data_IF_838583494808
#
_entry.id   IF_838583494808
#
_cell.length_a   1.000
_cell.length_b   1.000
_cell.length_c   1.000
_cell.angle_alpha   90.00
_cell.angle_beta   90.00
_cell.angle_gamma   90.00
#
_symmetry.space_group_name_H-M   'P 1'
#
loop_
_entity.id
_entity.type
_entity.pdbx_description
1 polymer ?
#
# COMPACT_ATOMS: atom_id res chain seq x y z
N UNK A 1 11.78 0.51 2.61
CA UNK A 1 11.11 1.29 1.55
C UNK A 1 11.06 2.69 2.03
N UNK A 2 11.79 3.85 1.35
CA UNK A 2 11.71 5.05 1.54
C UNK A 2 10.32 5.06 0.72
N UNK A 3 9.60 6.06 1.58
CA UNK A 3 8.44 6.80 1.13
C UNK A 3 8.68 7.43 -0.48
N UNK A 4 7.77 7.02 -1.15
CA UNK A 4 7.72 6.99 -2.58
C UNK A 4 8.51 8.60 -2.76
N UNK A 5 9.45 8.87 -3.21
CA UNK A 5 9.69 10.86 -3.59
C UNK A 5 9.16 10.50 -4.64
N UNK A 6 8.37 12.08 -4.76
CA UNK A 6 7.90 12.76 -5.66
C UNK A 6 8.66 12.45 -6.90
N UNK A 7 9.58 12.84 -6.81
CA UNK A 7 10.42 13.06 -7.79
C UNK A 7 10.95 11.43 -8.57
N UNK A 8 10.58 10.80 -7.97
CA UNK A 8 10.70 8.87 -8.53
C UNK A 8 9.26 8.78 -9.18
N UNK A 9 8.63 8.97 -8.53
CA UNK A 9 7.14 8.82 -9.42
C UNK A 9 7.37 10.14 -10.83
N UNK A 10 7.67 10.86 -10.83
CA UNK A 10 8.01 12.34 -11.78
C UNK A 10 8.84 11.44 -12.87
N UNK A 11 9.80 10.71 -12.84
CA UNK A 11 10.98 10.54 -12.90
C UNK A 11 10.14 8.85 -13.88
N UNK A 12 9.40 7.89 -13.26
CA UNK A 12 9.14 6.84 -13.58
C UNK A 12 7.99 7.41 -14.83
N UNK A 13 7.15 7.99 -14.34
CA UNK A 13 5.89 8.50 -15.28
C UNK A 13 6.36 9.11 -16.82
N UNK A 14 7.75 9.80 -16.96
CA UNK A 14 8.41 10.58 -17.67
C UNK A 14 9.13 9.40 -18.43
N UNK A 15 9.17 8.24 -17.60
CA UNK A 15 9.98 7.03 -18.80
C UNK A 15 8.79 6.39 -19.66
N UNK A 16 7.28 6.62 -18.42
CA UNK A 16 6.57 5.56 -19.37
C UNK A 16 5.54 6.92 -20.72
N UNK A 17 5.55 7.74 -20.38
CA UNK A 17 5.94 8.48 -21.80
C UNK A 17 6.43 8.23 -22.96
N UNK A 18 7.73 8.10 -22.51
CA UNK A 18 8.69 7.92 -23.82
C UNK A 18 8.50 6.58 -24.43
N UNK A 19 8.26 5.37 -23.39
CA UNK A 19 7.74 4.36 -23.70
C UNK A 19 6.78 4.19 -24.48
N UNK A 20 5.41 4.76 -24.24
CA UNK A 20 4.59 5.17 -24.93
C UNK A 20 4.70 5.92 -26.18
N UNK A 21 6.04 7.18 -26.66
CA UNK A 21 6.17 7.48 -28.05
C UNK A 21 6.97 6.78 -28.88
N UNK A 22 8.08 5.42 -28.29
CA UNK A 22 8.68 4.76 -29.10
C UNK A 22 7.49 3.61 -29.54
N UNK A 23 6.26 3.78 -28.72
CA UNK A 23 5.21 2.32 -29.51
C UNK A 23 4.72 3.21 -30.49
N UNK A 24 4.83 4.40 -30.85
CA UNK A 24 3.83 5.25 -32.23
C UNK A 24 3.11 6.41 -31.53
N UNK A 25 2.88 6.91 -30.00
CA UNK A 25 2.59 7.91 -30.17
C UNK A 25 2.43 9.16 -30.60
N UNK A 26 1.51 9.90 -31.17
CA UNK A 26 1.29 10.96 -31.89
C UNK A 26 2.05 12.65 -31.34
N UNK A 27 2.63 13.45 -31.73
CA UNK A 27 2.59 14.51 -31.35
C UNK A 27 1.89 15.46 -30.14
N UNK A 28 0.38 15.11 -30.44
CA UNK A 28 -0.43 16.14 -30.43
C UNK A 28 -0.97 15.40 -28.60
N UNK A 29 -0.86 14.16 -29.10
CA UNK A 29 -1.44 12.59 -27.65
C UNK A 29 -0.21 12.95 -26.99
N UNK A 30 1.08 13.23 -27.19
CA UNK A 30 1.93 13.10 -26.57
C UNK A 30 1.86 14.06 -25.37
N UNK A 31 1.83 15.55 -25.72
CA UNK A 31 1.92 16.75 -25.13
C UNK A 31 0.37 16.62 -23.85
N UNK A 32 -0.54 15.97 -24.75
CA UNK A 32 -1.90 15.80 -23.86
C UNK A 32 -1.71 14.77 -22.60
N UNK A 33 -0.89 13.84 -23.16
CA UNK A 33 -0.24 12.75 -22.34
C UNK A 33 0.37 13.08 -20.81
N UNK A 34 1.42 13.69 -21.38
CA UNK A 34 2.30 14.39 -20.19
C UNK A 34 1.86 15.42 -19.40
N UNK A 35 0.78 16.59 -20.11
CA UNK A 35 -0.01 17.32 -19.04
C UNK A 35 -0.76 16.31 -18.05
N UNK A 36 -1.70 15.66 -18.68
CA UNK A 36 -2.30 14.70 -17.62
C UNK A 36 -1.50 14.24 -16.81
N UNK A 37 -0.40 13.60 -16.85
CA UNK A 37 0.45 12.85 -15.84
C UNK A 37 1.03 13.88 -14.96
N UNK A 38 1.39 15.26 -15.47
CA UNK A 38 1.57 15.96 -14.46
C UNK A 38 0.85 16.32 -13.55
N UNK A 39 -0.45 16.65 -14.04
CA UNK A 39 -2.12 17.38 -13.21
C UNK A 39 -2.12 16.58 -12.33
N UNK A 40 -2.03 14.86 -12.34
CA UNK A 40 -2.27 13.84 -11.70
C UNK A 40 -1.62 13.05 -11.11
N UNK A 41 -0.18 13.61 -10.75
CA UNK A 41 0.57 13.31 -10.11
C UNK A 41 1.02 12.77 -8.76
N UNK A 42 -0.07 13.14 -8.18
CA UNK A 42 -0.41 12.55 -6.68
C UNK A 42 -1.50 11.48 -7.26
N UNK A 43 -1.77 11.35 -8.14
CA UNK A 43 -2.71 9.56 -8.12
C UNK A 43 -1.93 8.52 -8.10
N UNK A 44 -0.70 8.62 -8.10
CA UNK A 44 0.91 7.70 -8.32
C UNK A 44 1.23 7.35 -7.18
N UNK A 45 1.38 5.84 -6.55
CA UNK A 45 2.45 5.63 -5.67
C UNK A 45 2.83 4.44 -5.93
N UNK A 46 4.58 4.49 -5.82
CA UNK A 46 4.90 3.13 -5.84
C UNK A 46 5.01 1.86 -4.35
N UNK A 47 4.60 2.81 -3.22
CA UNK A 47 4.46 1.86 -1.87
C UNK A 47 3.67 2.64 -0.96
N UNK A 48 3.38 2.14 -0.07
CA UNK A 48 2.48 2.93 0.98
C UNK A 48 2.62 4.41 1.48
N UNK A 49 1.78 5.22 1.17
CA UNK A 49 2.62 6.56 1.73
C UNK A 49 1.48 6.74 3.01
N UNK A 50 1.69 8.36 3.21
CA UNK A 50 1.24 8.90 4.56
C UNK A 50 -0.01 9.97 3.96
N UNK A 51 -0.92 9.39 3.17
CA UNK A 51 -1.60 10.18 2.37
C UNK A 51 -2.82 10.14 3.25
N UNK A 52 -3.54 11.19 3.35
CA UNK A 52 -4.32 11.52 4.68
C UNK A 52 -6.06 10.71 4.32
N UNK A 53 -6.73 9.85 4.90
CA UNK A 53 -7.45 8.94 4.56
C UNK A 53 -8.62 10.05 3.94
N UNK A 54 -9.56 9.05 2.82
CA UNK A 54 -10.39 9.78 2.35
C UNK A 54 -11.75 10.52 2.84
N UNK A 55 -12.12 11.82 3.15
CA UNK A 55 -12.75 12.60 4.06
C UNK A 55 -14.14 12.20 3.75
N UNK A 56 -14.56 10.58 4.87
CA UNK A 56 -15.79 10.35 4.79
C UNK A 56 -15.86 10.11 6.62
N UNK A 57 -17.15 9.51 7.08
CA UNK A 57 -17.01 9.24 8.98
C UNK A 57 -16.11 7.66 8.77
N UNK A 58 -15.51 7.67 10.14
CA UNK A 58 -14.69 6.17 10.08
C UNK A 58 -15.88 5.42 10.23
N UNK A 59 -15.33 4.20 9.32
CA UNK A 59 -16.32 2.86 9.85
C UNK A 59 -16.46 1.81 10.91
N UNK A 60 -17.65 2.19 11.20
CA UNK A 60 -17.83 1.32 12.20
C UNK A 60 -18.16 0.10 12.43
N UNK A 61 -17.34 -0.67 12.94
CA UNK A 61 -17.91 -2.47 12.71
C UNK A 61 -18.70 -3.25 14.00
N UNK A 62 -19.55 -3.49 13.87
CA UNK A 62 -20.82 -4.03 14.61
C UNK A 62 -20.77 -5.42 14.38
N UNK A 63 -20.87 -6.02 15.84
CA UNK A 63 -20.47 -7.29 16.03
C UNK A 63 -22.03 -7.63 16.26
N UNK A 64 -22.29 -9.14 15.66
CA UNK A 64 -23.78 -10.19 15.96
C UNK A 64 -24.16 -9.86 17.40
N UNK A 65 -25.03 -10.37 18.02
CA UNK A 65 -25.76 -10.30 19.15
C UNK A 65 -25.07 -11.57 19.95
N UNK A 66 -24.55 -11.97 20.59
CA UNK A 66 -23.61 -12.52 21.36
C UNK A 66 -22.22 -13.34 20.95
N UNK A 67 -21.62 -12.27 20.17
CA UNK A 67 -20.41 -12.46 19.83
C UNK A 67 -19.43 -12.94 20.97
N UNK A 68 -18.77 -13.72 20.91
CA UNK A 68 -17.63 -13.72 21.86
C UNK A 68 -16.05 -13.77 21.32
N UNK A 69 -15.09 -12.82 22.04
CA UNK A 69 -13.83 -12.83 21.62
C UNK A 69 -13.03 -14.25 21.30
N UNK A 70 -12.31 -14.50 20.62
CA UNK A 70 -11.84 -15.22 19.76
C UNK A 70 -10.10 -15.51 19.56
N UNK A 71 -9.25 -15.62 20.47
CA UNK A 71 -7.92 -15.44 20.05
C UNK A 71 -6.99 -16.23 19.50
N UNK A 72 -6.50 -16.75 18.28
CA UNK A 72 -5.55 -17.51 17.49
C UNK A 72 -4.55 -17.86 18.78
N UNK A 73 -4.06 -18.81 18.58
CA UNK A 73 -2.99 -19.09 19.49
C UNK A 73 -1.75 -18.55 18.38
N UNK A 74 -0.39 -17.92 18.70
CA UNK A 74 0.67 -17.86 17.78
C UNK A 74 1.21 -19.11 17.36
N UNK A 75 1.56 -18.97 15.74
CA UNK A 75 2.11 -19.34 15.07
C UNK A 75 3.67 -19.86 14.88
N UNK A 76 4.09 -21.00 14.12
CA UNK A 76 5.84 -21.04 14.21
C UNK A 76 5.93 -20.31 12.58
N UNK A 77 6.78 -19.22 12.37
CA UNK A 77 7.14 -18.92 10.93
C UNK A 77 8.64 -19.14 11.07
N UNK A 78 9.09 -19.79 9.96
CA UNK A 78 10.26 -19.73 9.42
C UNK A 78 11.17 -18.42 9.43
N UNK A 79 12.82 -18.50 9.64
CA UNK A 79 13.24 -17.45 9.38
C UNK A 79 12.74 -16.23 8.39
N UNK A 80 12.29 -16.91 7.25
CA UNK A 80 12.43 -15.91 6.18
C UNK A 80 11.01 -15.42 6.04
N UNK A 81 10.04 -16.45 6.87
CA UNK A 81 8.69 -15.17 6.48
C UNK A 81 8.54 -14.62 7.64
N UNK A 82 9.42 -14.71 9.09
CA UNK A 82 9.55 -13.67 9.92
C UNK A 82 9.74 -12.33 9.55
N UNK A 83 11.36 -12.64 9.15
CA UNK A 83 11.97 -11.61 8.62
C UNK A 83 10.91 -10.59 7.77
N UNK A 84 9.78 -11.19 6.73
CA UNK A 84 9.40 -11.01 5.91
C UNK A 84 7.81 -10.02 6.66
N UNK A 85 7.50 -10.48 7.78
CA UNK A 85 6.09 -9.90 8.63
C UNK A 85 6.71 -8.92 8.94
N UNK A 86 8.20 -8.92 9.79
CA UNK A 86 8.92 -7.70 10.06
C UNK A 86 8.57 -6.80 9.26
N UNK A 87 9.30 -6.73 8.67
CA UNK A 87 9.60 -5.83 7.53
C UNK A 87 8.45 -4.93 6.72
N UNK A 88 7.51 -5.99 6.76
CA UNK A 88 6.10 -5.28 6.23
C UNK A 88 5.29 -4.68 7.05
N UNK A 89 5.30 -5.16 8.65
CA UNK A 89 4.98 -4.70 9.28
C UNK A 89 5.20 -3.47 10.20
N UNK A 90 6.63 -3.50 10.03
CA UNK A 90 7.49 -2.14 10.34
C UNK A 90 7.14 -1.07 8.82
N UNK A 91 6.66 -1.36 8.05
CA UNK A 91 6.19 -0.17 7.09
C UNK A 91 4.88 -0.06 7.53
N UNK A 92 4.25 -0.82 7.73
CA UNK A 92 2.51 -0.39 7.76
C UNK A 92 2.69 0.00 9.00
N UNK A 93 3.59 0.33 10.18
CA UNK A 93 3.34 1.00 11.51
C UNK A 93 3.92 2.37 11.17
N UNK A 94 4.67 2.50 10.23
CA UNK A 94 5.32 3.90 10.03
C UNK A 94 4.84 4.39 9.45
N UNK A 95 3.72 3.85 8.40
CA UNK A 95 2.67 4.78 7.65
C UNK A 95 0.88 5.08 8.46
N UNK A 96 1.39 4.53 9.57
CA UNK A 96 0.20 4.64 10.38
C UNK A 96 -1.20 4.11 10.01
N UNK A 97 -0.60 2.92 8.90
CA UNK A 97 -1.83 1.99 8.96
C UNK A 97 -2.14 0.83 9.58
N UNK A 98 -1.75 0.50 10.93
CA UNK A 98 -1.69 -0.06 11.66
C UNK A 98 -1.24 0.29 12.68
N UNK A 99 -1.53 0.11 14.49
CA UNK A 99 -0.82 0.23 15.49
C UNK A 99 -1.23 -0.86 16.15
N UNK A 100 -0.56 -0.31 17.75
CA UNK A 100 -0.26 -1.64 18.75
C UNK A 100 -1.27 -1.56 19.63
N UNK A 101 -2.04 -2.90 19.82
CA UNK A 101 -3.29 -2.94 21.06
C UNK A 101 -2.18 -4.19 21.92
N UNK A 102 -1.98 -3.62 22.84
CA UNK A 102 -1.45 -4.77 23.63
C UNK A 102 -2.03 -5.73 24.90
N UNK A 103 -3.60 -5.43 24.51
CA UNK A 103 -4.15 -6.53 25.33
C UNK A 103 -5.64 -6.41 24.52
N UNK A 104 -5.75 -7.15 23.28
CA UNK A 104 -6.49 -7.22 22.61
C UNK A 104 -7.40 -8.53 22.73
N UNK A 105 -8.36 -8.85 22.97
CA UNK A 105 -9.31 -10.14 22.74
C UNK A 105 -9.29 -10.96 21.82
N UNK A 106 -9.63 -10.15 20.76
CA UNK A 106 -9.44 -10.55 19.41
C UNK A 106 -7.97 -10.86 18.58
N UNK A 107 -7.44 -12.21 17.55
CA UNK A 107 -6.54 -12.12 16.95
C UNK A 107 -7.00 -13.09 16.13
N UNK A 108 -6.78 -13.77 15.06
CA UNK A 108 -6.51 -13.99 13.43
C UNK A 108 -5.42 -14.73 13.51
N UNK A 109 -5.44 -15.78 13.37
CA UNK A 109 -4.13 -16.41 12.92
C UNK A 109 -3.72 -16.00 11.33
N UNK A 110 -2.24 -15.42 11.31
CA UNK A 110 -1.50 -15.06 9.77
C UNK A 110 -0.80 -16.01 9.40
N UNK A 111 -1.85 -16.41 8.36
CA UNK A 111 -0.87 -16.92 6.73
C UNK A 111 -0.26 -16.03 5.79
N UNK A 112 0.93 -16.40 5.61
CA UNK A 112 1.67 -16.18 4.25
C UNK A 112 1.68 -16.75 3.12
N UNK A 113 1.27 -16.02 2.28
CA UNK A 113 1.76 -16.38 0.76
C UNK A 113 2.66 -15.87 -0.18
N UNK A 114 3.22 -16.67 -0.61
CA UNK A 114 4.38 -16.30 -2.03
C UNK A 114 3.00 -15.57 -2.89
N UNK A 115 3.04 -14.12 -3.58
CA UNK A 115 2.67 -14.01 -5.09
C UNK A 115 3.82 -14.25 -5.92
N UNK A 116 3.00 -14.62 -7.07
CA UNK A 116 3.51 -14.78 -8.38
C UNK A 116 4.20 -13.54 -8.54
N UNK A 117 5.10 -13.38 -9.36
CA UNK A 117 5.50 -11.74 -10.30
C UNK A 117 5.09 -12.64 -11.39
#
# INVERSE_FOLDING_TARGET
MCPTSLNDVIRFLEKKAEEAENMGLILDDRAKLRAILRVKLDYFRFDFGNDPPIRVEPMQVRLKAGARPVRAQPRRYSPNERAFLDRHTAVLLAHGLVFKIHRSRWASARSIFRKRE
#
